data_IF_331314985868
#
_entry.id   IF_331314985868
#
_cell.length_a   1.000
_cell.length_b   1.000
_cell.length_c   1.000
_cell.angle_alpha   90.00
_cell.angle_beta   90.00
_cell.angle_gamma   90.00
#
_symmetry.space_group_name_H-M   'P 1'
#
loop_
_entity.id
_entity.type
_entity.pdbx_description
1 polymer ?
#
# COMPACT_ATOMS: atom_id res chain seq x y z
N UNK A 1 28.70 37.17 50.04
CA UNK A 1 27.31 36.43 50.19
C UNK A 1 26.72 36.20 48.76
N UNK A 2 26.81 35.31 47.72
CA UNK A 2 25.67 35.30 47.13
C UNK A 2 25.48 33.84 47.29
N UNK A 3 24.13 33.98 47.21
CA UNK A 3 23.23 32.76 47.28
C UNK A 3 22.62 32.23 46.18
N UNK A 4 23.51 31.13 45.88
CA UNK A 4 23.06 30.42 44.49
C UNK A 4 22.40 29.48 44.81
N UNK A 5 20.72 29.94 44.31
CA UNK A 5 19.42 28.67 44.24
C UNK A 5 19.99 27.77 43.49
N UNK A 6 20.03 26.42 43.69
CA UNK A 6 19.76 25.40 43.20
C UNK A 6 18.40 25.11 42.82
N UNK A 7 18.11 25.49 41.81
CA UNK A 7 16.91 25.18 40.87
C UNK A 7 17.09 23.26 41.18
N UNK A 8 15.66 22.99 41.54
CA UNK A 8 15.36 21.54 41.47
C UNK A 8 14.84 21.59 40.17
N UNK A 9 15.04 20.95 39.09
CA UNK A 9 13.94 20.97 37.92
C UNK A 9 13.30 19.41 38.59
N UNK A 10 12.13 19.66 38.06
CA UNK A 10 11.82 17.97 38.56
C UNK A 10 11.61 17.31 37.35
N UNK A 11 12.74 16.16 37.35
CA UNK A 11 13.05 14.96 36.93
C UNK A 11 11.72 14.20 36.71
N UNK A 12 10.62 14.77 35.66
CA UNK A 12 9.48 14.22 35.42
C UNK A 12 10.17 12.98 34.89
N UNK A 13 9.70 11.87 35.51
CA UNK A 13 10.48 10.29 35.53
C UNK A 13 9.47 9.83 33.93
N UNK A 14 9.80 10.08 33.07
CA UNK A 14 9.55 9.11 32.33
C UNK A 14 9.32 7.62 32.37
N UNK A 15 8.23 7.19 33.04
CA UNK A 15 7.98 6.24 32.55
C UNK A 15 8.22 5.38 31.32
N UNK A 16 9.36 4.78 31.21
CA UNK A 16 9.59 3.79 30.16
C UNK A 16 8.45 2.62 29.98
N UNK A 17 7.34 3.05 29.44
CA UNK A 17 6.94 2.08 28.71
C UNK A 17 7.45 1.84 27.64
N UNK A 18 8.31 0.63 27.53
CA UNK A 18 8.98 0.13 26.47
C UNK A 18 8.24 -0.01 25.57
N UNK A 19 8.07 0.92 24.68
CA UNK A 19 7.65 0.63 23.35
C UNK A 19 7.83 -0.60 22.72
N UNK A 20 6.91 -0.70 21.70
CA UNK A 20 7.55 -1.62 20.45
C UNK A 20 9.21 -1.40 20.24
N UNK A 21 10.14 -2.72 19.81
CA UNK A 21 11.38 -2.26 19.59
C UNK A 21 11.30 -2.25 17.64
N UNK A 22 11.57 -0.37 17.58
CA UNK A 22 11.52 -0.16 16.43
C UNK A 22 12.92 -0.60 15.27
N UNK A 23 13.82 -0.61 15.94
CA UNK A 23 14.81 -0.71 15.44
C UNK A 23 15.32 -1.71 14.22
N UNK A 24 14.37 -2.46 13.42
CA UNK A 24 13.72 -2.90 12.42
C UNK A 24 13.22 -2.26 11.32
N UNK A 25 12.83 -1.26 11.81
CA UNK A 25 11.88 -0.10 10.61
C UNK A 25 12.76 0.81 10.02
N UNK A 26 13.19 0.30 8.71
CA UNK A 26 13.75 1.53 7.68
C UNK A 26 12.84 2.66 7.52
N UNK A 27 12.83 3.69 8.45
CA UNK A 27 11.96 4.83 7.94
C UNK A 27 11.96 5.84 6.88
N UNK A 28 11.44 5.84 6.29
CA UNK A 28 12.09 6.66 5.02
C UNK A 28 11.84 8.01 4.86
N UNK A 29 12.66 8.77 4.35
CA UNK A 29 12.58 10.11 4.55
C UNK A 29 10.89 11.08 4.75
N UNK A 30 10.58 11.82 5.73
CA UNK A 30 9.61 12.23 5.81
C UNK A 30 8.23 11.19 5.96
N UNK A 31 8.90 9.91 6.76
CA UNK A 31 7.92 9.21 7.18
C UNK A 31 7.90 8.79 8.85
N UNK A 32 6.24 9.56 8.85
CA UNK A 32 6.27 9.07 11.04
C UNK A 32 5.54 8.27 11.12
N UNK A 33 6.23 7.40 12.32
CA UNK A 33 5.08 6.44 12.64
C UNK A 33 4.28 7.13 13.62
N UNK A 34 2.75 7.49 13.01
CA UNK A 34 1.29 7.05 13.89
C UNK A 34 1.24 6.20 14.99
N UNK A 35 1.40 5.44 14.85
CA UNK A 35 1.12 4.14 16.16
C UNK A 35 2.11 3.16 16.24
N UNK A 36 2.63 2.49 17.07
CA UNK A 36 3.04 1.38 17.12
C UNK A 36 2.70 0.14 18.11
N UNK A 37 2.62 -0.70 18.14
CA UNK A 37 2.10 -1.73 19.54
C UNK A 37 2.60 -3.39 18.99
N UNK A 38 2.84 -4.33 20.52
CA UNK A 38 2.94 -5.08 20.41
C UNK A 38 1.64 -5.98 20.50
N UNK A 39 1.43 -7.19 20.51
CA UNK A 39 0.11 -8.09 20.87
C UNK A 39 0.04 -7.63 22.28
N UNK A 40 -1.46 -7.92 22.92
CA UNK A 40 -1.78 -7.46 24.02
C UNK A 40 -1.35 -8.99 24.98
N UNK A 41 -1.29 -8.35 26.13
CA UNK A 41 -0.50 -9.55 26.89
C UNK A 41 -1.72 -10.64 27.45
N UNK A 42 -3.04 -10.30 27.40
CA UNK A 42 -3.79 -11.08 27.56
C UNK A 42 -4.19 -12.38 26.17
N UNK A 43 -3.04 -12.08 24.96
CA UNK A 43 -3.31 -13.22 24.16
C UNK A 43 -2.48 -14.73 24.49
N UNK A 44 -1.59 -14.22 25.42
CA UNK A 44 -1.43 -15.89 25.69
C UNK A 44 -2.29 -17.00 26.83
N UNK A 45 -3.55 -16.21 27.36
CA UNK A 45 -4.36 -16.69 27.96
C UNK A 45 -4.76 -18.17 27.77
N UNK A 46 -5.37 -18.08 25.50
CA UNK A 46 -5.65 -19.34 25.48
C UNK A 46 -4.56 -20.58 25.34
N UNK A 47 -3.44 -19.73 25.01
CA UNK A 47 -2.48 -20.88 25.52
C UNK A 47 -1.70 -21.39 26.97
N UNK A 48 -2.04 -20.88 27.70
CA UNK A 48 -2.47 -21.34 29.09
C UNK A 48 -2.98 -22.30 29.26
N UNK A 49 -4.42 -21.71 28.74
CA UNK A 49 -5.96 -22.37 29.33
C UNK A 49 -5.99 -24.30 28.53
N UNK A 50 -4.71 -24.11 27.56
CA UNK A 50 -4.62 -25.64 27.15
C UNK A 50 -3.11 -26.07 27.17
N UNK A 51 -2.19 -25.32 27.54
CA UNK A 51 -0.85 -25.93 28.01
C UNK A 51 -0.67 -26.33 29.47
N UNK A 52 -1.71 -25.72 30.47
CA UNK A 52 -1.44 -25.96 31.77
C UNK A 52 -1.97 -27.40 32.03
N UNK A 53 -3.06 -28.24 31.38
CA UNK A 53 -3.41 -29.19 31.16
C UNK A 53 -2.56 -30.33 30.95
N UNK A 54 -2.08 -29.97 29.63
CA UNK A 54 -0.91 -30.54 28.60
C UNK A 54 0.00 -30.69 29.61
N UNK A 55 0.59 -29.55 30.28
CA UNK A 55 1.80 -30.10 30.64
C UNK A 55 2.25 -31.14 31.73
N UNK A 56 0.87 -31.86 32.23
CA UNK A 56 1.08 -33.15 32.75
C UNK A 56 1.83 -34.08 31.86
N UNK A 57 1.42 -34.08 30.55
CA UNK A 57 1.98 -34.69 29.67
C UNK A 57 3.38 -34.19 29.37
N UNK A 58 3.70 -33.09 29.64
CA UNK A 58 5.73 -32.57 28.98
C UNK A 58 4.70 -32.04 27.50
N UNK A 59 3.61 -31.82 26.88
CA UNK A 59 3.77 -31.51 25.68
C UNK A 59 3.16 -29.82 25.94
N UNK A 60 2.60 -29.41 26.84
CA UNK A 60 2.07 -28.26 27.16
C UNK A 60 3.04 -27.31 27.47
N UNK A 61 3.85 -27.48 27.75
CA UNK A 61 5.32 -26.60 28.25
C UNK A 61 5.59 -25.89 26.77
N UNK A 62 5.95 -26.53 25.30
CA UNK A 62 6.36 -26.12 24.08
C UNK A 62 5.15 -25.12 24.14
N UNK A 63 4.24 -25.28 23.95
CA UNK A 63 3.00 -24.68 23.65
C UNK A 63 3.16 -23.44 23.52
N UNK A 64 3.42 -23.56 25.16
CA UNK A 64 3.15 -22.02 26.41
C UNK A 64 4.37 -20.74 25.46
N UNK A 65 5.80 -22.00 25.73
CA UNK A 65 6.61 -21.33 25.85
C UNK A 65 6.73 -20.74 23.94
N UNK A 66 5.85 -21.42 23.18
CA UNK A 66 6.15 -21.00 21.85
C UNK A 66 4.73 -20.00 21.46
N UNK A 67 4.26 -19.89 22.40
CA UNK A 67 3.33 -18.76 22.43
C UNK A 67 3.78 -17.43 22.72
N UNK A 68 4.24 -17.51 24.00
CA UNK A 68 5.27 -16.57 24.93
C UNK A 68 6.16 -15.80 23.73
N UNK A 69 6.82 -16.63 23.08
CA UNK A 69 7.93 -16.70 22.10
C UNK A 69 6.96 -15.50 20.95
N UNK A 70 5.96 -16.11 20.35
CA UNK A 70 5.32 -15.58 19.17
C UNK A 70 5.12 -13.77 19.75
N UNK A 71 4.22 -14.21 21.64
CA UNK A 71 4.16 -12.94 22.02
C UNK A 71 5.14 -11.23 21.62
N UNK A 72 6.42 -11.96 21.93
CA UNK A 72 7.31 -10.96 22.33
C UNK A 72 8.00 -10.77 21.18
N UNK A 73 7.91 -11.83 20.17
CA UNK A 73 8.66 -11.46 18.59
C UNK A 73 7.15 -10.28 17.45
N UNK A 74 6.60 -9.71 18.22
CA UNK A 74 5.65 -8.99 16.96
C UNK A 74 5.44 -8.16 17.47
N UNK A 75 6.00 -7.54 15.90
CA UNK A 75 5.49 -5.79 16.28
C UNK A 75 4.64 -5.23 15.10
N UNK A 76 3.71 -4.39 15.51
CA UNK A 76 2.83 -3.51 14.35
C UNK A 76 3.34 -2.25 14.49
N UNK A 77 3.15 -1.82 13.18
CA UNK A 77 3.35 -0.07 13.37
C UNK A 77 2.72 0.61 12.17
N UNK A 78 2.27 1.25 11.61
CA UNK A 78 1.42 2.29 11.49
C UNK A 78 1.87 3.60 11.15
N UNK A 79 2.56 3.87 9.71
CA UNK A 79 3.49 4.92 9.37
C UNK A 79 2.29 5.42 8.86
N UNK A 80 2.66 7.38 8.51
CA UNK A 80 1.80 8.31 7.27
C UNK A 80 1.75 7.59 6.11
N UNK A 81 2.59 6.90 5.76
CA UNK A 81 3.01 5.50 4.39
C UNK A 81 2.27 4.54 4.06
N UNK A 82 2.51 3.84 5.30
CA UNK A 82 1.65 2.15 5.26
C UNK A 82 1.73 1.72 6.40
N UNK A 83 1.54 0.28 6.45
CA UNK A 83 1.56 -0.66 7.67
C UNK A 83 2.40 -1.32 6.95
N UNK A 84 2.88 -1.61 8.38
CA UNK A 84 4.06 -2.60 9.09
C UNK A 84 3.60 -3.97 10.11
N UNK A 85 3.90 -5.03 9.36
CA UNK A 85 4.04 -6.20 10.84
C UNK A 85 5.65 -6.74 10.43
N UNK A 86 5.90 -7.26 11.79
CA UNK A 86 7.11 -7.53 12.09
C UNK A 86 7.08 -9.12 13.14
N UNK A 87 6.91 -10.60 12.27
CA UNK A 87 6.85 -11.21 12.98
C UNK A 87 8.22 -12.36 13.10
N UNK A 88 8.48 -13.11 13.88
CA UNK A 88 9.11 -14.45 13.97
C UNK A 88 10.18 -14.49 15.29
N UNK A 89 10.61 -15.85 15.28
CA UNK A 89 11.15 -16.23 16.51
C UNK A 89 12.50 -16.40 15.24
N UNK A 90 12.49 -17.63 14.96
CA UNK A 90 13.76 -17.97 14.17
C UNK A 90 13.91 -17.32 12.91
N UNK A 91 13.15 -16.96 12.06
CA UNK A 91 13.11 -15.96 11.14
C UNK A 91 12.31 -14.61 11.24
N UNK A 92 12.75 -13.93 10.48
CA UNK A 92 12.56 -12.13 10.27
C UNK A 92 11.75 -12.36 9.08
N UNK A 93 9.79 -12.17 9.52
CA UNK A 93 9.09 -12.02 8.49
C UNK A 93 8.43 -10.80 8.75
N UNK A 94 8.99 -9.55 8.11
CA UNK A 94 8.39 -8.30 7.64
C UNK A 94 7.32 -7.95 6.80
N UNK A 95 6.24 -7.06 7.09
CA UNK A 95 5.21 -7.42 5.99
C UNK A 95 4.65 -5.74 5.91
N UNK A 96 5.20 -5.39 4.35
CA UNK A 96 4.69 -3.83 4.60
C UNK A 96 3.73 -3.98 3.29
N UNK A 97 2.72 -3.09 3.27
CA UNK A 97 1.47 -2.61 2.87
C UNK A 97 1.27 -0.80 2.29
N UNK A 98 1.63 -0.29 1.78
CA UNK A 98 1.46 0.79 1.17
C UNK A 98 -0.03 1.50 1.52
N UNK A 99 -0.71 2.06 1.89
CA UNK A 99 -2.10 2.92 2.08
C UNK A 99 -2.95 3.04 0.12
N UNK A 100 -2.11 3.36 -0.49
CA UNK A 100 -2.53 3.04 -2.27
C UNK A 100 -3.10 2.21 -2.69
N UNK A 101 -2.67 0.30 -1.96
CA UNK A 101 -2.92 -0.65 -2.23
C UNK A 101 -3.79 -1.35 -1.11
N UNK A 102 -4.48 -0.65 -0.32
CA UNK A 102 -5.22 -1.42 0.92
C UNK A 102 -6.73 -0.59 0.20
N UNK A 103 -7.47 -1.98 0.01
CA UNK A 103 -8.94 -1.75 -0.66
C UNK A 103 -9.97 -1.90 0.61
N UNK A 104 -9.93 -2.60 1.62
CA UNK A 104 -11.09 -2.55 2.66
C UNK A 104 -10.07 -3.13 3.76
N UNK A 105 -10.96 -2.38 4.96
CA UNK A 105 -10.03 -2.58 6.52
C UNK A 105 -11.19 -2.93 7.47
N UNK A 106 -10.99 -4.07 8.27
CA UNK A 106 -11.79 -4.46 8.77
C UNK A 106 -11.42 -5.09 10.27
N UNK A 107 -12.55 -4.45 11.48
CA UNK A 107 -12.20 -5.15 12.98
C UNK A 107 -12.92 -6.79 13.50
N UNK A 108 -12.25 -7.28 14.09
CA UNK A 108 -12.84 -8.24 14.80
C UNK A 108 -12.30 -8.26 16.23
N UNK A 109 -13.21 -8.67 17.22
CA UNK A 109 -13.55 -8.94 18.59
C UNK A 109 -14.08 -10.02 18.67
N UNK A 110 -13.56 -10.81 19.59
CA UNK A 110 -14.23 -11.95 20.23
C UNK A 110 -15.06 -11.26 21.48
N UNK A 111 -15.95 -12.30 21.76
CA UNK A 111 -16.58 -12.04 23.22
C UNK A 111 -15.51 -11.67 24.30
N UNK A 112 -14.23 -12.40 24.56
CA UNK A 112 -13.49 -12.32 25.59
C UNK A 112 -12.44 -11.46 25.11
N UNK A 113 -11.97 -11.00 23.82
CA UNK A 113 -10.97 -9.67 23.95
C UNK A 113 -12.12 -8.45 23.80
N UNK A 114 -13.65 -8.65 23.58
CA UNK A 114 -14.17 -6.99 23.53
C UNK A 114 -14.36 -7.49 25.43
N UNK A 115 -14.38 -7.92 26.26
CA UNK A 115 -14.02 -7.64 27.53
C UNK A 115 -12.57 -7.55 28.59
N UNK A 116 -11.74 -8.11 27.82
CA UNK A 116 -10.44 -7.17 27.67
C UNK A 116 -9.63 -6.62 27.19
N UNK A 117 -10.48 -5.57 26.14
CA UNK A 117 -10.00 -4.65 25.89
C UNK A 117 -9.51 -4.91 24.11
N UNK A 118 -9.23 -5.99 23.74
CA UNK A 118 -8.11 -6.66 22.56
C UNK A 118 -8.73 -7.13 21.36
N UNK A 119 -7.91 -6.81 20.27
CA UNK A 119 -8.90 -8.11 19.54
C UNK A 119 -7.88 -7.36 17.90
N UNK A 120 -8.38 -7.70 16.88
CA UNK A 120 -7.69 -7.92 15.44
C UNK A 120 -8.20 -6.85 14.48
N UNK A 121 -7.09 -6.10 13.80
CA UNK A 121 -7.46 -5.61 12.61
C UNK A 121 -6.80 -6.30 11.14
N UNK A 122 -8.19 -6.40 10.39
CA UNK A 122 -7.46 -7.20 8.82
C UNK A 122 -7.47 -6.36 8.06
N UNK A 123 -6.41 -6.51 7.39
CA UNK A 123 -6.41 -5.52 6.08
C UNK A 123 -6.26 -6.51 4.49
N UNK A 124 -7.15 -6.01 3.63
CA UNK A 124 -6.74 -6.47 2.50
C UNK A 124 -6.55 -5.76 1.49
N UNK A 125 -5.68 -6.11 0.41
CA UNK A 125 -5.35 -5.23 -0.85
C UNK A 125 -6.16 -5.43 -2.28
N UNK A 126 -6.20 -4.70 -3.20
CA UNK A 126 -6.49 -4.82 -4.26
C UNK A 126 -5.89 -5.68 -5.23
N UNK A 127 -6.72 -6.43 -5.22
CA UNK A 127 -5.52 -7.95 -6.51
C UNK A 127 -5.12 -8.76 -5.27
N UNK A 128 -5.52 -8.75 -3.90
CA UNK A 128 -5.53 -9.78 -2.84
C UNK A 128 -6.44 -11.16 -3.30
N UNK A 129 -5.68 -12.02 -2.50
CA UNK A 129 -7.23 -13.18 -2.41
C UNK A 129 -7.63 -13.38 -1.39
N UNK A 130 -7.60 -12.08 -0.35
CA UNK A 130 -7.70 -12.22 1.11
C UNK A 130 -7.06 -11.17 1.72
N UNK A 131 -7.42 -11.74 3.29
CA UNK A 131 -6.53 -10.99 4.31
C UNK A 131 -5.19 -10.97 4.23
N UNK A 132 -4.26 -9.80 3.60
CA UNK A 132 -3.00 -9.87 3.24
C UNK A 132 -1.81 -9.68 4.37
N UNK A 133 -2.71 -8.77 5.59
CA UNK A 133 -1.88 -8.26 6.69
C UNK A 133 -2.83 -8.16 8.10
N UNK A 134 -2.75 -8.85 9.18
CA UNK A 134 -3.36 -9.19 10.11
C UNK A 134 -2.91 -8.45 11.05
N UNK A 135 -2.84 -7.76 11.78
CA UNK A 135 -2.74 -7.10 13.52
C UNK A 135 -3.48 -7.94 14.65
N UNK A 136 -2.70 -8.91 15.21
CA UNK A 136 -3.61 -9.96 15.89
C UNK A 136 -3.72 -9.53 17.13
N UNK A 137 -4.63 -9.64 18.06
CA UNK A 137 -4.80 -9.47 19.46
C UNK A 137 -3.96 -7.90 20.25
N UNK A 138 -4.56 -6.73 19.01
CA UNK A 138 -4.08 -5.34 19.34
C UNK A 138 -5.56 -4.82 20.46
N UNK A 139 -4.26 -3.97 21.22
CA UNK A 139 -5.29 -3.16 21.91
C UNK A 139 -6.22 -2.46 21.41
N UNK A 140 -7.41 -1.88 21.43
CA UNK A 140 -8.32 -1.04 20.74
C UNK A 140 -8.80 -1.12 19.58
N UNK A 141 -8.61 -2.08 19.20
CA UNK A 141 -9.15 -2.36 17.06
C UNK A 141 -9.43 -1.71 16.46
N UNK A 142 -10.66 -1.13 17.35
CA UNK A 142 -11.36 0.19 16.72
C UNK A 142 -10.78 1.30 16.56
N UNK A 143 -10.20 1.64 16.96
CA UNK A 143 -9.73 3.07 17.11
C UNK A 143 -8.63 3.07 16.25
N UNK A 144 -7.39 2.10 16.30
CA UNK A 144 -6.75 0.84 14.85
C UNK A 144 -6.93 1.54 13.81
N UNK A 145 -8.37 0.54 13.31
CA UNK A 145 -8.89 0.86 12.43
C UNK A 145 -9.05 2.54 11.35
N UNK A 146 -9.98 3.31 12.28
CA UNK A 146 -10.15 4.27 12.69
C UNK A 146 -9.29 5.07 12.12
N UNK A 147 -7.79 5.41 12.73
CA UNK A 147 -6.83 5.75 12.51
C UNK A 147 -6.21 5.08 11.48
N UNK A 148 -6.24 3.74 10.56
CA UNK A 148 -5.71 3.89 9.48
C UNK A 148 -6.39 4.62 8.51
N UNK A 149 -7.94 4.45 8.40
CA UNK A 149 -9.05 5.03 7.67
C UNK A 149 -8.68 6.19 7.38
N UNK A 150 -8.42 7.26 8.40
CA UNK A 150 -8.36 8.84 8.92
C UNK A 150 -7.00 8.69 7.74
N UNK A 151 -5.60 7.93 7.88
CA UNK A 151 -4.20 7.74 7.11
C UNK A 151 -4.57 7.75 5.54
N UNK A 152 -5.38 6.80 5.31
CA UNK A 152 -5.62 6.66 4.02
C UNK A 152 -6.65 7.51 3.30
N UNK A 153 -7.48 8.54 3.82
CA UNK A 153 -8.55 9.56 3.25
C UNK A 153 -7.25 10.63 3.09
N UNK A 154 -6.68 11.13 3.73
CA UNK A 154 -5.48 12.19 4.18
C UNK A 154 -4.65 12.02 2.78
N UNK A 155 -4.49 10.63 2.72
CA UNK A 155 -3.31 10.55 1.47
C UNK A 155 -3.91 10.85 -0.33
N UNK A 156 -5.39 10.01 0.20
CA UNK A 156 -6.20 10.41 -1.22
C UNK A 156 -6.47 11.92 -1.44
N UNK A 157 -6.50 12.57 -0.26
CA UNK A 157 -7.44 13.91 -0.48
C UNK A 157 -5.95 14.74 -0.88
N UNK A 158 -4.70 14.36 -0.27
CA UNK A 158 -3.45 15.03 -1.08
C UNK A 158 -3.52 14.42 -2.56
N UNK A 159 -3.63 13.28 -2.81
CA UNK A 159 -3.63 13.12 -4.73
C UNK A 159 -4.32 13.56 -4.80
N UNK A 160 -5.63 14.24 -4.72
CA UNK A 160 -6.53 15.09 -5.37
C UNK A 160 -6.34 16.21 -5.50
N UNK A 161 -5.48 16.74 -4.39
CA UNK A 161 -4.70 18.23 -4.82
C UNK A 161 -3.83 17.97 -6.27
N UNK A 162 -2.81 17.08 -6.32
CA UNK A 162 -1.84 17.15 -7.19
C UNK A 162 -2.75 16.51 -8.74
N UNK A 163 -4.00 16.27 -8.52
CA UNK A 163 -4.86 15.81 -9.95
C UNK A 163 -5.29 16.85 -10.07
N UNK A 164 -5.63 17.83 -9.42
CA UNK A 164 -6.37 19.50 -9.87
C UNK A 164 -4.90 19.89 -10.53
N UNK A 165 -3.47 20.09 -10.19
CA UNK A 165 -2.92 20.13 -11.14
C UNK A 165 -2.47 19.62 -11.89
N UNK A 166 -2.85 18.31 -12.27
CA UNK A 166 -2.26 17.19 -13.22
C UNK A 166 -3.58 17.81 -14.45
N UNK A 167 -5.03 17.73 -14.04
CA UNK A 167 -5.93 18.24 -14.76
C UNK A 167 -5.67 19.82 -15.62
N UNK A 168 -4.85 20.79 -15.06
CA UNK A 168 -5.14 22.07 -15.59
C UNK A 168 -3.84 22.16 -16.36
N UNK A 169 -2.49 20.94 -16.23
CA UNK A 169 -1.47 20.87 -17.08
C UNK A 169 -2.47 20.46 -18.29
N UNK A 170 -2.86 19.30 -18.22
CA UNK A 170 -3.49 18.62 -19.39
C UNK A 170 -4.21 19.20 -20.29
N UNK A 171 -5.11 19.87 -19.37
CA UNK A 171 -6.11 21.20 -20.49
C UNK A 171 -4.68 22.15 -20.77
N UNK A 172 -3.38 22.30 -20.79
CA UNK A 172 -3.01 23.24 -21.29
C UNK A 172 -2.16 22.69 -22.37
N UNK A 173 -2.01 21.54 -22.27
CA UNK A 173 -1.24 20.41 -23.03
C UNK A 173 -2.47 20.44 -24.64
N UNK A 174 -3.98 20.15 -24.11
CA UNK A 174 -4.70 20.06 -24.86
C UNK A 174 -5.13 20.74 -25.78
N UNK A 175 -5.06 22.65 -25.42
CA UNK A 175 -5.00 23.86 -25.97
C UNK A 175 -3.86 23.75 -26.73
N UNK A 176 -2.06 23.92 -26.57
CA UNK A 176 -1.51 24.13 -27.26
C UNK A 176 -1.54 22.80 -28.56
N UNK A 177 -1.91 21.50 -28.42
CA UNK A 177 -2.00 20.48 -29.47
C UNK A 177 -3.17 20.82 -30.57
N UNK A 178 -3.62 21.71 -29.87
CA UNK A 178 -5.24 22.08 -31.02
C UNK A 178 -4.45 22.90 -31.36
N UNK A 179 -3.60 24.06 -31.05
CA UNK A 179 -2.94 24.95 -32.05
C UNK A 179 -1.88 24.82 -32.93
N UNK A 180 -1.23 23.73 -32.64
CA UNK A 180 -0.29 22.92 -33.60
C UNK A 180 -0.98 22.11 -34.95
N UNK A 181 -2.31 22.05 -34.57
CA UNK A 181 -2.92 21.34 -35.30
C UNK A 181 -3.93 21.94 -36.54
N UNK A 182 -3.99 23.42 -35.75
CA UNK A 182 -4.76 24.39 -36.38
C UNK A 182 -3.43 25.03 -37.21
N UNK A 183 -2.29 25.42 -37.16
CA UNK A 183 -1.36 25.28 -37.80
C UNK A 183 -0.67 24.48 -39.01
N UNK A 184 -0.85 23.52 -38.40
CA UNK A 184 -0.39 22.26 -39.34
C UNK A 184 -1.30 22.08 -40.36
N UNK A 185 -3.47 22.47 -40.33
CA UNK A 185 -4.15 22.40 -41.19
C UNK A 185 -4.13 23.44 -42.25
N UNK A 186 -3.63 24.83 -42.07
CA UNK A 186 -3.18 25.62 -42.59
C UNK A 186 -2.20 26.23 -43.68
N UNK A 187 -1.12 25.13 -43.29
CA UNK A 187 0.14 24.92 -44.06
C UNK A 187 -0.14 24.36 -45.07
N UNK A 188 -0.87 23.20 -44.85
CA UNK A 188 -1.46 22.17 -45.32
C UNK A 188 -2.72 22.06 -46.72
N UNK A 189 -3.15 23.85 -46.61
CA UNK A 189 -3.63 24.17 -47.47
C UNK A 189 -3.65 25.67 -48.55
N UNK A 190 -2.14 25.71 -48.56
CA UNK A 190 -1.84 26.24 -49.53
C UNK A 190 -1.87 25.55 -50.91
N UNK A 191 -2.45 25.89 -51.92
CA UNK A 191 -1.90 24.91 -53.33
C UNK A 191 -1.24 25.21 -53.71
N UNK A 192 -0.11 24.47 -53.81
CA UNK A 192 0.98 24.38 -54.98
C UNK A 192 0.60 24.52 -56.15
N UNK A 193 0.45 26.08 -56.60
CA UNK A 193 0.43 26.53 -57.63
C UNK A 193 1.80 26.01 -58.66
N UNK A 194 1.02 25.13 -59.21
CA UNK A 194 1.99 24.25 -60.56
C UNK A 194 1.47 24.07 -61.88
N UNK A 195 1.88 25.41 -62.47
CA UNK A 195 1.71 25.82 -64.10
C UNK A 195 2.26 24.81 -64.73
N UNK A 196 1.06 24.27 -66.07
CA UNK A 196 1.18 23.10 -66.74
C UNK A 196 2.68 23.66 -67.65
N UNK A 197 3.63 22.13 -67.56
CA UNK A 197 4.79 22.22 -68.87
C UNK A 197 4.16 21.10 -69.52
N UNK A 198 3.56 21.54 -70.93
CA UNK A 198 3.13 20.43 -71.68
C UNK A 198 4.60 19.16 -71.93
N UNK A 199 4.60 18.18 -72.44
CA UNK A 199 5.08 17.52 -73.32
C UNK A 199 4.81 15.99 -73.55
N UNK A 200 3.94 16.28 -74.62
CA UNK A 200 3.30 14.89 -74.94
C UNK A 200 4.15 13.69 -75.58
N UNK A 201 4.06 12.45 -75.23
CA UNK A 201 4.97 11.32 -75.54
C UNK A 201 3.74 10.22 -75.37
N UNK A 202 3.22 10.10 -76.91
CA UNK A 202 2.27 8.84 -77.28
C UNK A 202 2.98 7.32 -76.88
N UNK A 203 1.61 6.41 -76.97
CA UNK A 203 2.30 4.72 -77.35
C UNK A 203 2.43 4.65 -76.24
N UNK A 204 1.89 3.11 -76.38
CA UNK A 204 1.28 2.49 -76.93
C UNK A 204 0.26 1.40 -76.08
N UNK A 205 -0.52 0.21 -76.84
CA UNK A 205 -1.20 -0.72 -76.22
C UNK A 205 -0.59 -1.84 -76.03
N UNK A 206 -1.31 -2.78 -75.13
CA UNK A 206 -1.93 -4.53 -75.22
C UNK A 206 -1.73 -4.59 -74.33
N UNK A 207 -2.35 -5.80 -74.55
CA UNK A 207 -3.20 -6.46 -73.50
C UNK A 207 -2.76 -8.13 -73.10
N UNK A 208 -2.44 -8.37 -71.69
CA UNK A 208 -3.28 -10.11 -71.56
C UNK A 208 -2.62 -10.36 -70.70
N UNK A 209 -2.79 -11.08 -69.77
CA UNK A 209 -3.78 -12.42 -69.79
C UNK A 209 -3.56 -13.18 -68.09
N UNK A 210 -4.88 -12.86 -67.85
CA UNK A 210 -5.61 -14.36 -67.45
C UNK A 210 -4.77 -15.01 -66.60
N UNK A 211 -5.80 -15.99 -65.62
CA UNK A 211 -5.70 -17.48 -65.48
C UNK A 211 -4.47 -17.29 -63.71
N UNK A 212 -5.50 -17.52 -63.04
CA UNK A 212 -6.12 -19.13 -62.39
C UNK A 212 -5.89 -19.37 -61.58
N UNK A 213 -6.24 -20.05 -60.64
CA UNK A 213 -5.98 -21.48 -59.57
C UNK A 213 -6.47 -20.60 -57.99
N UNK A 214 -7.48 -20.80 -57.78
CA UNK A 214 -8.29 -22.45 -57.18
C UNK A 214 -7.30 -22.58 -55.81
N UNK A 215 -8.59 -22.68 -54.72
CA UNK A 215 -8.42 -23.63 -53.55
C UNK A 215 -7.42 -24.57 -53.25
N UNK A 216 -7.47 -24.30 -51.67
CA UNK A 216 -7.80 -25.51 -51.00
C UNK A 216 -7.75 -25.17 -49.47
N UNK A 217 -8.63 -25.90 -49.27
CA UNK A 217 -9.72 -26.71 -48.00
C UNK A 217 -8.35 -27.60 -46.97
N UNK A 218 -8.11 -27.46 -45.84
CA UNK A 218 -7.80 -28.36 -45.21
C UNK A 218 -7.94 -27.85 -43.40
N UNK A 219 -8.42 -27.83 -42.49
CA UNK A 219 -9.38 -29.09 -41.90
C UNK A 219 -7.89 -30.04 -40.79
N UNK A 220 -7.74 -29.42 -39.92
CA UNK A 220 -7.89 -30.37 -38.59
C UNK A 220 -7.36 -29.35 -37.35
#
# INVERSE_FOLDING_TARGET
>A
MSDSALQDEPTTGSEHTAGPDLDWLSVEDGEEVRWASTPHKYSIVPALVVGIPLSLVLIGIPIIVASYLQYTNTNYVVTNKGLYSKRGILSRDVQQIGFDKVQNISYSQSAVGSSLGYGSVDVSTAGGSGVELQFRSIPNPAAVQELIAKEIDRRQGSDAGGAAETDEVLDQILVELRAIRSAVADDAGQPLDSSPGSADVDVEASPNRAADGAMEQGDE
#
